data_IF_345602674048
#
_entry.id   IF_345602674048
#
_cell.length_a   1.000
_cell.length_b   1.000
_cell.length_c   1.000
_cell.angle_alpha   90.00
_cell.angle_beta   90.00
_cell.angle_gamma   90.00
#
_symmetry.space_group_name_H-M   'P 1'
#
loop_
_entity.id
_entity.type
_entity.pdbx_description
1 polymer ?
#
# COMPACT_ATOMS: atom_id res chain seq x y z
N UNK A 1 0.92 0.70 15.32
CA UNK A 1 1.62 0.57 13.92
C UNK A 1 2.02 -0.67 13.86
N UNK A 2 2.23 -1.50 12.50
CA UNK A 2 2.64 -2.52 12.01
C UNK A 2 3.46 -2.23 11.18
N UNK A 3 4.94 -3.11 11.40
CA UNK A 3 6.04 -2.60 10.71
C UNK A 3 6.76 -3.70 9.80
N UNK A 4 6.30 -3.54 8.95
CA UNK A 4 7.17 -4.94 8.02
C UNK A 4 8.19 -4.48 7.02
N UNK A 5 9.28 -5.35 7.56
CA UNK A 5 10.77 -5.03 6.54
C UNK A 5 10.50 -6.43 5.48
N UNK A 6 11.43 -5.40 4.61
CA UNK A 6 11.39 -5.98 3.04
C UNK A 6 12.51 -7.22 3.11
N UNK A 7 12.98 -7.78 2.42
CA UNK A 7 14.15 -9.14 3.20
C UNK A 7 15.48 -8.82 3.36
N UNK A 8 15.76 -7.42 3.04
CA UNK A 8 16.75 -7.05 2.87
C UNK A 8 16.79 -6.25 4.34
N UNK A 9 15.90 -6.29 5.11
CA UNK A 9 15.48 -5.60 6.35
C UNK A 9 16.66 -3.98 5.92
N UNK A 10 15.87 -3.43 4.60
CA UNK A 10 17.20 -1.65 4.69
C UNK A 10 15.68 -0.72 4.23
N UNK A 11 14.44 -1.81 4.43
CA UNK A 11 12.88 -0.81 3.82
C UNK A 11 12.16 -1.34 4.56
N UNK A 12 11.12 -0.54 5.12
CA UNK A 12 9.94 -1.07 6.27
C UNK A 12 8.96 -0.20 5.68
N UNK A 13 8.23 -0.70 5.87
CA UNK A 13 6.45 0.18 5.69
C UNK A 13 5.84 0.06 6.86
N UNK A 14 5.20 1.10 7.37
CA UNK A 14 4.23 1.11 8.82
C UNK A 14 3.15 1.69 8.29
N UNK A 15 2.35 0.34 8.92
CA UNK A 15 0.84 0.52 9.17
C UNK A 15 -0.10 1.26 9.96
N UNK A 16 -1.16 2.07 10.16
CA UNK A 16 -1.81 1.96 10.96
C UNK A 16 -2.73 2.09 10.17
N UNK A 17 -4.10 1.05 11.11
CA UNK A 17 -5.34 0.89 10.56
C UNK A 17 -6.48 1.64 11.30
N UNK A 18 -7.48 2.79 10.61
CA UNK A 18 -7.78 3.65 10.69
C UNK A 18 -9.30 3.09 10.91
N UNK A 19 -10.64 2.19 11.94
CA UNK A 19 -11.54 1.61 11.38
C UNK A 19 -12.43 2.73 10.81
N UNK A 20 -12.95 2.90 9.87
CA UNK A 20 -14.07 3.74 9.26
C UNK A 20 -15.26 3.68 9.59
N UNK A 21 -16.47 4.29 9.09
CA UNK A 21 -17.61 3.83 9.62
C UNK A 21 -17.82 2.99 8.66
N UNK A 22 -18.80 1.94 8.84
CA UNK A 22 -19.40 0.87 7.80
C UNK A 22 -18.49 -0.16 7.77
N UNK A 23 -17.86 -0.26 8.49
CA UNK A 23 -16.65 -1.24 8.15
C UNK A 23 -16.25 -1.24 7.10
N UNK A 24 -15.68 -0.23 6.82
CA UNK A 24 -14.57 0.45 5.62
C UNK A 24 -13.09 0.75 6.53
N UNK A 25 -12.13 -0.15 5.93
CA UNK A 25 -10.87 0.30 6.68
C UNK A 25 -10.06 1.19 6.07
N UNK A 26 -9.65 1.97 6.33
CA UNK A 26 -8.48 3.08 6.45
C UNK A 26 -7.06 2.53 6.71
N UNK A 27 -6.10 3.06 5.56
CA UNK A 27 -4.79 2.19 5.89
C UNK A 27 -3.93 3.54 5.65
N UNK A 28 -2.94 4.09 6.54
CA UNK A 28 -2.64 5.25 6.47
C UNK A 28 -1.56 4.53 6.72
N UNK A 29 -0.20 4.75 5.56
CA UNK A 29 1.05 4.29 5.61
C UNK A 29 2.45 5.03 5.24
N UNK A 30 3.33 4.89 5.42
CA UNK A 30 4.35 5.33 5.24
C UNK A 30 5.96 4.22 5.16
N UNK A 31 6.34 4.78 4.27
CA UNK A 31 7.28 3.63 3.68
C UNK A 31 9.16 4.72 4.28
N UNK A 32 9.81 4.00 5.03
CA UNK A 32 10.81 4.31 5.93
C UNK A 32 12.25 3.56 5.15
N UNK A 33 13.10 4.59 4.66
CA UNK A 33 14.39 4.05 4.65
C UNK A 33 15.64 3.74 5.60
N UNK A 34 15.53 2.80 6.03
CA UNK A 34 16.65 2.91 7.83
C UNK A 34 17.72 2.91 7.68
N UNK A 35 18.50 2.76 6.10
CA UNK A 35 19.76 3.04 6.32
C UNK A 35 20.11 4.65 6.18
N UNK A 36 18.99 5.62 5.76
CA UNK A 36 19.12 6.94 6.14
C UNK A 36 18.44 7.67 7.44
N UNK A 37 17.44 6.66 7.86
CA UNK A 37 16.90 6.56 8.83
C UNK A 37 15.56 7.78 8.65
N UNK A 38 15.26 7.92 7.16
CA UNK A 38 14.25 9.22 6.93
C UNK A 38 12.65 8.47 6.25
N UNK A 39 11.76 9.48 6.23
CA UNK A 39 10.68 8.90 5.48
C UNK A 39 10.75 8.93 4.16
N UNK A 40 10.44 8.33 3.24
CA UNK A 40 10.59 8.58 1.67
C UNK A 40 9.27 8.62 0.74
N UNK A 41 8.37 8.18 1.75
CA UNK A 41 6.89 7.92 1.23
C UNK A 41 5.84 8.03 1.94
N UNK A 42 4.74 8.51 1.77
CA UNK A 42 3.33 8.05 2.41
C UNK A 42 2.36 8.54 1.87
N UNK A 43 1.17 7.85 2.36
CA UNK A 43 -0.21 7.56 0.85
C UNK A 43 -1.08 7.20 1.82
N UNK A 44 -2.38 7.09 1.68
CA UNK A 44 -3.48 6.93 2.18
C UNK A 44 -4.26 6.44 1.49
N UNK A 45 -4.63 4.66 2.28
CA UNK A 45 -5.23 3.84 0.59
C UNK A 45 -7.12 3.90 1.76
N UNK A 46 -7.78 4.73 1.19
CA UNK A 46 -9.24 4.08 1.46
C UNK A 46 -10.04 2.95 2.31
N UNK A 47 -9.17 2.01 1.12
CA UNK A 47 -9.95 0.83 1.71
C UNK A 47 -8.63 -0.06 1.00
N UNK A 48 -7.80 -1.13 1.44
CA UNK A 48 -6.74 -2.03 0.83
C UNK A 48 -6.31 -2.55 1.33
N UNK A 49 -4.67 -3.10 0.67
CA UNK A 49 -4.01 -3.80 0.99
C UNK A 49 -2.49 -2.92 0.84
N UNK A 50 -1.63 -3.73 1.65
CA UNK A 50 -0.14 -3.35 1.34
C UNK A 50 0.90 -4.66 1.61
N UNK A 51 1.68 -4.88 0.42
CA UNK A 51 2.70 -5.84 0.82
C UNK A 51 4.06 -5.75 -0.30
N UNK A 52 4.67 -6.28 0.16
CA UNK A 52 5.99 -6.21 -0.24
C UNK A 52 5.75 -7.25 -1.53
N UNK A 53 6.27 -6.86 -2.55
CA UNK A 53 5.90 -7.73 -3.99
C UNK A 53 7.02 -8.29 -4.37
N UNK A 54 8.12 -7.36 -3.87
CA UNK A 54 9.65 -7.91 -4.40
C UNK A 54 10.68 -7.21 -2.87
N UNK A 55 11.90 -7.53 -2.93
CA UNK A 55 12.51 -6.93 -2.54
C UNK A 55 12.47 -5.32 -2.22
N UNK A 56 12.75 -4.49 -3.40
CA UNK A 56 12.23 -2.99 -3.01
C UNK A 56 10.72 -2.17 -4.04
N UNK A 57 9.92 -3.96 -4.23
CA UNK A 57 8.71 -3.33 -4.87
C UNK A 57 7.77 -3.46 -3.61
N UNK A 58 6.79 -2.48 -3.33
CA UNK A 58 5.49 -2.31 -3.06
C UNK A 58 4.34 -2.87 -3.61
N UNK A 59 3.44 -3.06 -3.01
CA UNK A 59 2.21 -3.40 -3.65
C UNK A 59 1.40 -3.21 -2.92
N UNK A 60 0.57 -1.80 -3.60
CA UNK A 60 -0.60 -1.12 -2.95
C UNK A 60 -2.03 -1.73 -3.89
N UNK A 61 -3.09 -2.63 -2.85
CA UNK A 61 -4.15 -2.77 -3.58
C UNK A 61 -4.87 -1.91 -3.16
N UNK A 62 -6.06 -1.24 -4.16
CA UNK A 62 -7.07 -0.20 -3.44
C UNK A 62 -8.48 -1.01 -3.99
N UNK A 63 -9.53 -1.75 -3.12
CA UNK A 63 -10.75 -2.40 -3.23
C UNK A 63 -11.35 -0.90 -3.35
N UNK A 64 -12.51 -1.18 -4.47
CA UNK A 64 -13.57 -0.14 -4.15
C UNK A 64 -14.29 -0.36 -3.18
N UNK A 65 -15.39 0.63 -2.35
CA UNK A 65 -15.72 0.36 -1.71
C UNK A 65 -17.14 -0.09 -1.94
N UNK A 66 -17.64 0.09 -3.53
CA UNK A 66 -18.97 -0.20 -3.87
C UNK A 66 -18.76 -0.80 -5.19
N UNK A 67 -19.46 -2.24 -4.65
CA UNK A 67 -19.08 -2.82 -5.97
C UNK A 67 -20.86 -3.08 -6.74
N UNK A 68 -21.21 -2.69 -8.05
CA UNK A 68 -22.48 -2.70 -8.26
C UNK A 68 -22.16 -4.38 -9.24
N UNK A 69 -23.63 -4.75 -8.71
CA UNK A 69 -23.76 -6.19 -9.58
C UNK A 69 -23.31 -6.27 -10.85
N UNK A 70 -23.95 -5.09 -12.04
CA UNK A 70 -23.69 -4.70 -13.39
C UNK A 70 -22.28 -4.66 -13.44
N UNK A 71 -21.57 -4.59 -12.91
CA UNK A 71 -20.01 -4.75 -12.83
C UNK A 71 -19.23 -5.96 -12.52
N UNK A 72 -19.43 -7.07 -12.47
CA UNK A 72 -19.21 -7.99 -12.24
C UNK A 72 -17.80 -8.53 -12.84
N UNK A 73 -17.57 -7.91 -14.15
CA UNK A 73 -16.45 -8.08 -15.05
C UNK A 73 -15.48 -6.91 -14.88
N UNK A 74 -16.03 -6.61 -14.12
CA UNK A 74 -14.92 -5.06 -13.60
C UNK A 74 -14.20 -4.80 -12.33
N UNK A 75 -14.17 -5.88 -11.69
CA UNK A 75 -13.74 -6.00 -10.22
C UNK A 75 -12.56 -5.79 -10.19
N UNK A 76 -12.06 -4.40 -10.89
CA UNK A 76 -11.11 -3.30 -10.95
C UNK A 76 -10.35 -3.25 -9.59
N UNK A 77 -9.58 -4.11 -9.00
CA UNK A 77 -8.57 -3.74 -7.92
C UNK A 77 -7.81 -2.78 -8.54
N UNK A 78 -8.03 -1.59 -8.07
CA UNK A 78 -6.73 -0.44 -8.43
C UNK A 78 -6.06 -0.24 -7.10
N UNK A 79 -4.44 0.31 -7.60
CA UNK A 79 -3.75 0.33 -7.13
C UNK A 79 -2.81 0.95 -7.45
N UNK A 80 -1.52 0.23 -7.26
CA UNK A 80 -0.16 0.61 -7.89
C UNK A 80 1.36 -0.03 -7.08
N UNK A 81 2.20 -0.07 -7.71
CA UNK A 81 3.60 -0.43 -7.52
C UNK A 81 4.41 0.69 -7.14
N UNK A 82 5.18 0.84 -5.88
CA UNK A 82 6.11 1.72 -5.64
C UNK A 82 7.59 1.22 -5.66
N UNK A 83 8.18 1.80 -6.18
CA UNK A 83 9.48 1.17 -5.90
C UNK A 83 10.41 1.77 -5.29
N UNK A 84 10.74 1.31 -3.51
CA UNK A 84 11.47 2.28 -2.83
C UNK A 84 12.50 2.96 -3.38
N UNK A 85 13.60 2.37 -4.06
CA UNK A 85 14.66 2.77 -4.36
C UNK A 85 14.54 4.00 -5.61
N UNK A 86 14.05 4.12 -6.42
CA UNK A 86 13.64 5.42 -7.32
C UNK A 86 12.38 6.03 -6.80
N UNK A 87 11.81 5.81 -5.66
CA UNK A 87 10.83 6.82 -4.89
C UNK A 87 9.88 7.46 -6.38
N UNK A 88 9.37 6.07 -7.34
CA UNK A 88 8.34 6.20 -8.02
C UNK A 88 7.26 5.20 -8.18
N UNK A 89 6.44 6.09 -8.62
CA UNK A 89 4.95 4.91 -8.64
C UNK A 89 4.88 3.89 -9.90
N UNK A 90 5.15 2.72 -10.17
CA UNK A 90 4.76 2.11 -11.55
C UNK A 90 2.94 1.37 -11.21
N UNK A 91 2.66 1.54 -12.47
CA UNK A 91 1.75 1.15 -12.94
C UNK A 91 1.33 -0.70 -12.43
N UNK A 92 0.54 -0.80 -12.12
CA UNK A 92 -0.07 -2.87 -11.55
C UNK A 92 -0.12 -3.58 -12.47
N UNK A 93 -0.03 -3.15 -13.62
CA UNK A 93 -0.37 -3.99 -14.96
C UNK A 93 0.49 -5.38 -15.03
#
# INVERSE_FOLDING_TARGET
YRVTYNAKKDFAYCVENTKGVAGISRINYFVYALSSNEEIWKDLIPNGSINWKSEYILEIIEIPGIIKKDDESMVNRSGYLFNVITRKKLNRN
#
